data_IF_293460942547
#
_entry.id   IF_293460942547
#
_cell.length_a   1.000
_cell.length_b   1.000
_cell.length_c   1.000
_cell.angle_alpha   90.00
_cell.angle_beta   90.00
_cell.angle_gamma   90.00
#
_symmetry.space_group_name_H-M   'P 1'
#
loop_
_entity.id
_entity.type
_entity.pdbx_description
1 polymer ?
#
# COMPACT_ATOMS: atom_id res chain seq x y z
N UNK A 1 15.30 -6.28 -1.76
CA UNK A 1 15.03 -5.51 -0.37
C UNK A 1 13.38 -5.65 -0.51
N UNK A 2 12.78 -4.12 -1.26
CA UNK A 2 11.14 -4.58 -0.51
C UNK A 2 10.40 -5.31 -1.05
N UNK A 3 10.19 -6.30 -1.31
CA UNK A 3 9.51 -6.93 -1.88
C UNK A 3 9.65 -8.14 -0.85
N UNK A 4 10.58 -8.66 -0.45
CA UNK A 4 10.88 -9.35 0.87
C UNK A 4 9.94 -8.85 2.37
N UNK A 5 10.79 -8.02 2.39
CA UNK A 5 10.14 -6.97 3.81
C UNK A 5 8.53 -6.61 3.49
N UNK A 6 7.83 -5.85 2.60
CA UNK A 6 6.61 -6.06 1.91
C UNK A 6 6.16 -7.54 2.43
N UNK A 7 6.44 -8.36 1.91
CA UNK A 7 6.12 -9.63 2.32
C UNK A 7 6.07 -10.20 3.75
N UNK A 8 6.94 -10.14 4.60
CA UNK A 8 6.84 -10.23 5.65
C UNK A 8 6.08 -8.99 7.03
N UNK A 9 6.05 -7.73 6.67
CA UNK A 9 5.07 -6.92 6.88
C UNK A 9 3.65 -7.98 6.67
N UNK A 10 2.90 -7.67 6.22
CA UNK A 10 1.91 -8.21 4.86
C UNK A 10 1.60 -9.55 5.63
N UNK A 11 2.62 -10.72 6.51
CA UNK A 11 2.32 -11.49 7.20
C UNK A 11 2.44 -11.28 8.68
N UNK A 12 2.97 -9.78 9.18
CA UNK A 12 2.66 -9.78 10.87
C UNK A 12 1.02 -8.76 10.89
N UNK A 13 0.33 -8.45 9.78
CA UNK A 13 -0.61 -7.58 10.36
C UNK A 13 -1.70 -8.28 9.44
N UNK A 14 -1.25 -10.13 9.59
CA UNK A 14 -2.73 -11.26 9.11
C UNK A 14 -3.11 -10.85 7.40
N UNK A 15 -2.19 -10.04 6.47
CA UNK A 15 -2.85 -10.07 5.42
C UNK A 15 -1.95 -11.03 4.32
N UNK A 16 -1.43 -11.82 5.04
CA UNK A 16 -0.34 -13.36 4.22
C UNK A 16 -0.91 -13.64 2.93
N UNK A 17 -2.29 -14.32 3.47
CA UNK A 17 -2.92 -14.89 2.07
C UNK A 17 -3.39 -14.08 1.17
N UNK A 18 -3.50 -12.93 1.29
CA UNK A 18 -3.71 -11.34 0.25
C UNK A 18 -2.33 -10.99 -0.45
N UNK A 19 -1.40 -11.76 -0.74
CA UNK A 19 -0.53 -11.27 -1.28
C UNK A 19 -0.47 -10.59 -3.03
N UNK A 20 -1.21 -11.70 -3.47
CA UNK A 20 -1.82 -11.01 -4.89
C UNK A 20 -2.28 -9.68 -4.78
N UNK A 21 -3.26 -9.79 -3.52
CA UNK A 21 -4.09 -8.67 -3.73
C UNK A 21 -3.06 -7.11 -3.16
N UNK A 22 -2.43 -7.27 -2.62
CA UNK A 22 -0.77 -6.49 -1.89
C UNK A 22 -0.41 -5.81 -2.87
N UNK A 23 0.06 -7.03 -3.97
CA UNK A 23 1.09 -6.65 -4.96
C UNK A 23 0.38 -5.65 -6.45
N UNK A 24 -1.50 -6.09 -6.78
CA UNK A 24 -2.16 -4.79 -7.23
C UNK A 24 -2.19 -3.73 -6.12
N UNK A 25 -2.64 -3.33 -5.62
CA UNK A 25 -2.56 -2.47 -4.74
C UNK A 25 -1.29 -1.68 -4.69
N UNK A 26 0.04 -2.11 -4.49
CA UNK A 26 0.66 -1.40 -4.39
C UNK A 26 1.54 -1.33 -5.66
N UNK A 27 0.76 -1.63 -7.23
CA UNK A 27 0.85 -1.00 -8.41
C UNK A 27 0.03 0.44 -8.34
N UNK A 28 -1.25 0.19 -8.34
CA UNK A 28 -2.20 0.92 -7.87
C UNK A 28 -2.13 2.46 -6.95
N UNK A 29 -1.22 2.15 -5.91
CA UNK A 29 -1.05 3.30 -5.08
C UNK A 29 0.80 4.17 -5.90
N UNK A 30 1.18 3.88 -6.76
CA UNK A 30 2.26 4.11 -7.11
C UNK A 30 1.41 5.05 -8.35
N UNK A 31 0.61 4.63 -9.33
CA UNK A 31 0.02 5.61 -10.29
C UNK A 31 -1.07 7.00 -9.57
N UNK A 32 -1.21 6.47 -8.79
CA UNK A 32 -1.93 7.31 -7.57
C UNK A 32 -0.77 8.31 -7.04
N UNK A 33 0.05 8.23 -6.79
CA UNK A 33 1.57 9.17 -6.29
C UNK A 33 2.31 9.93 -7.47
N UNK A 34 1.46 9.24 -8.96
CA UNK A 34 1.86 10.12 -10.21
C UNK A 34 3.18 9.24 -10.76
N UNK A 35 3.44 7.93 -10.52
CA UNK A 35 4.96 6.83 -10.97
C UNK A 35 5.85 7.40 -10.86
N UNK A 36 6.06 7.34 -9.53
CA UNK A 36 7.18 7.69 -9.01
C UNK A 36 8.02 6.23 -8.78
N UNK A 37 9.80 7.31 -8.67
CA UNK A 37 10.87 5.95 -8.58
C UNK A 37 10.77 5.83 -7.29
N UNK A 38 10.95 4.03 -7.23
CA UNK A 38 10.85 3.52 -5.88
C UNK A 38 11.59 3.10 -5.46
N UNK A 39 12.51 3.60 -4.48
CA UNK A 39 13.88 3.67 -4.25
C UNK A 39 13.52 3.57 -2.56
N UNK A 40 14.67 3.52 -1.73
CA UNK A 40 14.39 3.64 -0.59
C UNK A 40 15.06 5.31 -0.35
N UNK A 41 14.22 6.39 0.57
CA UNK A 41 12.85 5.37 1.19
C UNK A 41 11.38 5.59 0.17
N UNK A 42 11.12 6.53 -0.44
CA UNK A 42 9.97 6.22 -1.64
C UNK A 42 9.32 5.00 -1.28
N UNK A 43 10.14 3.95 -1.70
CA UNK A 43 9.61 2.43 -1.75
C UNK A 43 8.79 1.84 -0.52
N UNK A 44 9.34 2.50 0.53
CA UNK A 44 8.58 2.41 1.82
C UNK A 44 7.26 3.01 2.22
N UNK A 45 7.50 4.43 1.50
CA UNK A 45 6.01 5.27 1.44
C UNK A 45 4.87 4.38 0.99
N UNK A 46 5.05 3.79 -0.31
CA UNK A 46 4.65 3.40 -1.32
C UNK A 46 3.23 1.75 -0.73
N UNK A 47 4.90 1.17 0.56
CA UNK A 47 4.70 0.22 0.67
C UNK A 47 3.70 0.38 1.93
N UNK A 48 3.67 1.41 2.84
CA UNK A 48 2.69 1.77 3.49
C UNK A 48 1.87 2.11 3.36
N UNK A 49 1.07 2.41 2.62
CA UNK A 49 -0.05 3.25 1.87
C UNK A 49 -0.45 1.67 1.33
N UNK A 50 0.02 0.81 0.83
CA UNK A 50 -0.74 -0.54 0.34
C UNK A 50 -0.95 -1.22 1.01
N UNK A 51 -0.09 -1.40 2.59
CA UNK A 51 -0.82 -2.44 3.52
C UNK A 51 -1.95 -1.57 4.18
N UNK A 52 -2.29 -0.10 4.34
CA UNK A 52 -3.33 0.78 4.88
C UNK A 52 -3.78 0.37 4.15
N UNK A 53 -4.26 0.50 3.41
CA UNK A 53 -5.69 0.44 1.92
C UNK A 53 -6.44 -1.17 1.61
N UNK A 54 -5.42 -1.81 1.74
CA UNK A 54 -5.70 -3.50 1.83
C UNK A 54 -6.14 -4.27 3.23
N UNK A 55 -5.76 -3.47 4.83
CA UNK A 55 -6.26 -3.48 5.70
C UNK A 55 -7.44 -3.26 5.67
N UNK A 56 -7.70 -1.92 5.53
CA UNK A 56 -9.12 -0.96 5.44
C UNK A 56 -10.27 -1.69 4.17
N UNK A 57 -9.35 -2.52 3.22
CA UNK A 57 -10.40 -2.59 1.88
C UNK A 57 -10.63 -1.27 1.69
N UNK A 58 -9.80 -0.37 1.53
CA UNK A 58 -9.86 0.82 0.76
C UNK A 58 -9.59 0.73 -0.86
N UNK A 59 -10.71 1.15 -1.56
CA UNK A 59 -10.57 1.55 -2.96
C UNK A 59 -9.79 2.81 -3.26
N UNK A 60 -8.72 2.99 -4.22
CA UNK A 60 -8.17 4.53 -4.77
C UNK A 60 -9.70 5.38 -4.43
N UNK A 61 -10.99 4.93 -5.39
CA UNK A 61 -12.02 6.13 -5.00
C UNK A 61 -12.26 6.23 -3.35
N UNK A 62 -11.87 5.95 -2.62
CA UNK A 62 -12.20 6.10 -1.25
C UNK A 62 -11.47 6.90 -0.69
N UNK A 63 -9.96 6.40 -1.11
CA UNK A 63 -8.79 7.69 -1.10
C UNK A 63 -9.35 8.94 -1.66
N UNK A 64 -9.94 9.39 -2.83
CA UNK A 64 -9.74 10.64 -2.84
C UNK A 64 -11.13 11.46 -2.37
N UNK A 65 -12.35 10.29 -1.99
CA UNK A 65 -13.52 10.48 -1.11
C UNK A 65 -13.88 10.93 0.18
N UNK A 66 -12.74 10.24 1.00
CA UNK A 66 -12.66 10.26 2.13
C UNK A 66 -11.28 10.92 2.58
N UNK A 67 -10.18 11.13 2.43
CA UNK A 67 -9.30 11.39 2.32
C UNK A 67 -9.46 12.62 4.09
N UNK A 68 -10.33 13.66 3.88
CA UNK A 68 -10.16 14.25 5.11
C UNK A 68 -10.32 13.83 6.27
N UNK A 69 -11.12 12.66 6.14
CA UNK A 69 -10.90 11.88 7.61
C UNK A 69 -10.27 10.41 7.75
N UNK A 70 -9.55 10.18 6.87
CA UNK A 70 -8.46 9.10 6.90
C UNK A 70 -7.62 9.51 7.90
N UNK A 71 -6.75 9.04 8.80
CA UNK A 71 -5.37 8.94 9.13
C UNK A 71 -4.62 8.30 7.98
N UNK A 72 -3.65 8.71 7.37
CA UNK A 72 -2.91 8.48 6.52
C UNK A 72 -0.97 8.15 7.17
N UNK A 73 -0.91 7.22 7.35
CA UNK A 73 0.19 6.69 7.88
C UNK A 73 1.56 7.84 7.22
#
# INVERSE_FOLDING_TARGET
>A
GQYSNLQQQAKMVGLGDRWNDIKKVYHQVNMMFGDIIKVTPSSKVVGDMTLYMVQNNLTEKDIYEKGDVLDFP
#
